data_IF_080986082304
#
_entry.id   IF_080986082304
#
_cell.length_a   1.000
_cell.length_b   1.000
_cell.length_c   1.000
_cell.angle_alpha   90.00
_cell.angle_beta   90.00
_cell.angle_gamma   90.00
#
_symmetry.space_group_name_H-M   'P 1'
#
loop_
_entity.id
_entity.type
_entity.pdbx_description
1 polymer ?
#
# COMPACT_ATOMS: atom_id res chain seq x y z
N UNK A 1 -9.18 -19.38 -1.39
CA UNK A 1 -9.70 -19.10 -2.57
C UNK A 1 -8.96 -18.56 -3.68
N UNK A 2 -8.83 -18.48 -4.69
CA UNK A 2 -8.30 -17.39 -5.77
C UNK A 2 -9.45 -16.62 -6.28
N UNK A 3 -9.30 -15.41 -6.64
CA UNK A 3 -10.39 -14.34 -7.22
C UNK A 3 -9.66 -14.55 -8.43
N UNK A 4 -10.35 -14.55 -9.66
CA UNK A 4 -10.20 -13.77 -10.85
C UNK A 4 -10.57 -12.25 -11.29
N UNK A 5 -9.88 -10.92 -11.99
CA UNK A 5 -10.67 -9.92 -12.11
C UNK A 5 -10.37 -9.28 -13.60
N UNK A 6 -11.00 -9.44 -14.28
CA UNK A 6 -10.37 -8.47 -15.39
C UNK A 6 -8.84 -9.32 -15.76
N UNK A 7 -8.75 -10.40 -15.59
CA UNK A 7 -7.53 -11.51 -16.25
C UNK A 7 -6.37 -11.95 -15.34
N UNK A 8 -6.76 -10.89 -14.24
CA UNK A 8 -5.33 -10.58 -12.83
C UNK A 8 -5.75 -11.49 -11.91
N UNK A 9 -5.26 -12.88 -11.66
CA UNK A 9 -5.88 -13.76 -10.49
C UNK A 9 -5.02 -13.28 -9.18
N UNK A 10 -5.78 -12.99 -7.57
CA UNK A 10 -5.52 -12.77 -6.96
C UNK A 10 -5.37 -14.05 -6.26
N UNK A 11 -5.03 -13.70 -5.13
CA UNK A 11 -4.73 -15.10 -3.93
C UNK A 11 -6.35 -14.79 -3.06
N UNK A 12 -7.40 -13.94 -3.08
CA UNK A 12 -7.88 -13.50 -2.59
C UNK A 12 -8.45 -11.81 -2.37
N UNK A 13 -9.77 -11.52 -2.45
CA UNK A 13 -9.90 -10.14 -1.76
C UNK A 13 -9.79 -9.68 -0.87
N UNK A 14 -8.96 -8.61 -0.89
CA UNK A 14 -8.28 -7.92 0.65
C UNK A 14 -6.95 -8.20 0.61
N UNK A 15 -6.58 -9.27 -0.12
CA UNK A 15 -4.97 -9.46 -0.25
C UNK A 15 -4.06 -8.66 -1.16
N UNK A 16 -3.67 -7.94 -0.97
CA UNK A 16 -2.19 -7.38 -1.59
C UNK A 16 -1.37 -7.87 -2.51
N UNK A 17 -1.06 -8.24 -3.69
CA UNK A 17 -0.16 -8.38 -4.47
C UNK A 17 0.84 -7.18 -5.53
N UNK A 18 1.92 -7.57 -5.66
CA UNK A 18 2.62 -6.70 -6.64
C UNK A 18 1.48 -6.19 -7.67
N UNK A 19 1.84 -5.00 -8.04
CA UNK A 19 0.92 -3.82 -8.84
C UNK A 19 1.68 -4.71 -10.23
N UNK A 20 1.29 -4.67 -11.15
CA UNK A 20 1.33 -4.68 -12.44
C UNK A 20 1.64 -3.63 -13.09
N UNK A 21 0.66 -2.66 -12.62
CA UNK A 21 0.89 -1.08 -12.86
C UNK A 21 2.13 -0.18 -12.62
N UNK A 22 2.44 0.81 -13.66
CA UNK A 22 3.61 1.39 -13.16
C UNK A 22 3.79 2.15 -12.68
N UNK A 23 4.69 2.70 -11.88
CA UNK A 23 5.25 3.15 -10.57
C UNK A 23 4.27 3.04 -9.41
N UNK A 24 3.32 1.95 -9.75
CA UNK A 24 2.80 1.46 -8.75
C UNK A 24 3.44 0.08 -7.55
N UNK A 25 3.40 0.19 -6.43
CA UNK A 25 4.34 -1.12 -5.43
C UNK A 25 3.30 -2.47 -5.34
N UNK A 26 2.01 -2.39 -5.09
CA UNK A 26 1.24 -3.37 -4.62
C UNK A 26 -0.16 -2.36 -5.67
N UNK A 27 -0.91 -4.09 -5.93
CA UNK A 27 -2.28 -3.63 -6.00
C UNK A 27 -3.35 -4.62 -4.92
N UNK A 28 -4.40 -4.47 -5.08
CA UNK A 28 -5.65 -5.16 -4.25
C UNK A 28 -6.89 -5.40 -4.77
N UNK A 29 -7.61 -6.12 -4.71
CA UNK A 29 -8.54 -6.73 -4.89
C UNK A 29 -9.37 -6.32 -3.65
N UNK A 30 -10.30 -4.91 -3.59
CA UNK A 30 -10.46 -4.17 -2.14
C UNK A 30 -12.33 -4.72 -2.32
N UNK A 31 -12.63 -5.55 -1.36
CA UNK A 31 -14.07 -5.57 -1.30
C UNK A 31 -14.39 -5.50 -0.05
N UNK A 32 -15.48 -4.43 0.28
CA UNK A 32 -16.79 -3.84 1.27
C UNK A 32 -17.87 -3.79 1.41
N UNK A 33 -18.28 -4.90 1.71
CA UNK A 33 -19.52 -5.22 1.51
C UNK A 33 -20.13 -5.90 -0.25
N UNK A 34 -20.53 -5.06 -0.93
CA UNK A 34 -20.82 -5.99 -2.12
C UNK A 34 -19.88 -4.65 -2.88
N UNK A 35 -19.65 -3.88 -2.52
CA UNK A 35 -18.40 -2.80 -3.38
C UNK A 35 -17.21 -3.82 -3.73
N UNK A 36 -16.86 -3.75 -4.76
CA UNK A 36 -15.60 -4.27 -5.20
C UNK A 36 -14.50 -2.96 -6.22
N UNK A 37 -13.29 -2.91 -5.52
CA UNK A 37 -12.76 -2.17 -6.68
C UNK A 37 -11.23 -2.38 -6.55
N UNK A 38 -10.43 -2.28 -8.10
CA UNK A 38 -9.09 -2.78 -7.77
C UNK A 38 -8.76 -1.60 -7.77
N UNK A 39 -7.32 -1.78 -6.63
CA UNK A 39 -6.37 -0.38 -6.19
C UNK A 39 -5.30 -1.06 -6.26
N UNK A 40 -4.63 0.09 -6.78
CA UNK A 40 -3.23 0.20 -6.96
C UNK A 40 -2.46 1.40 -5.80
N UNK A 41 -1.73 1.13 -5.17
CA UNK A 41 -0.76 2.20 -4.02
C UNK A 41 0.72 1.46 -4.01
N UNK A 42 1.08 2.52 -3.21
CA UNK A 42 2.62 2.51 -3.14
C UNK A 42 3.15 3.66 -4.31
N UNK A 43 4.09 4.08 -3.95
CA UNK A 43 5.02 4.73 -5.34
C UNK A 43 6.14 4.03 -5.22
N UNK A 44 6.68 3.29 -6.39
CA UNK A 44 7.39 2.74 -6.47
C UNK A 44 9.30 3.56 -6.45
N UNK A 45 9.32 4.49 -6.77
CA UNK A 45 10.54 5.57 -6.61
C UNK A 45 10.59 5.83 -5.26
N UNK A 46 9.83 5.25 -4.02
CA UNK A 46 10.49 5.68 -2.62
C UNK A 46 9.95 4.82 -1.83
N UNK A 47 11.00 4.70 -1.03
CA UNK A 47 11.09 3.94 0.17
C UNK A 47 9.92 4.01 0.89
N UNK A 48 9.74 2.71 1.66
CA UNK A 48 8.35 2.34 2.71
C UNK A 48 8.79 2.48 4.07
N UNK A 49 8.35 3.03 5.24
CA UNK A 49 8.78 2.00 6.55
C UNK A 49 9.97 1.80 6.65
N UNK A 50 10.96 2.67 6.75
CA UNK A 50 12.59 2.22 6.59
C UNK A 50 12.96 3.00 7.39
N UNK A 51 12.34 3.94 8.47
CA UNK A 51 12.86 4.47 9.70
C UNK A 51 11.48 5.09 10.35
N UNK A 52 11.85 5.05 11.82
CA UNK A 52 10.92 5.83 12.65
C UNK A 52 10.45 7.12 12.60
N UNK A 53 11.40 7.87 11.89
CA UNK A 53 10.71 9.66 11.98
C UNK A 53 9.81 9.50 10.11
N UNK A 54 10.66 8.53 8.94
CA UNK A 54 9.66 8.64 8.06
C UNK A 54 8.22 7.99 7.96
N UNK A 55 8.11 7.00 9.44
CA UNK A 55 6.68 6.55 9.20
C UNK A 55 5.77 7.19 9.73
N UNK A 56 6.50 7.95 11.23
CA UNK A 56 5.86 9.36 11.56
C UNK A 56 5.07 9.93 11.10
N UNK A 57 6.25 10.52 9.72
CA UNK A 57 5.89 11.62 9.15
C UNK A 57 4.82 11.65 8.05
N UNK A 58 5.09 10.06 7.73
CA UNK A 58 4.06 9.59 6.40
C UNK A 58 2.33 9.27 6.86
N UNK A 59 2.50 8.71 8.38
CA UNK A 59 1.39 8.65 8.83
C UNK A 59 0.64 9.70 9.58
N UNK A 60 1.10 11.06 9.99
CA UNK A 60 0.85 12.14 10.37
C UNK A 60 0.31 12.75 8.80
N UNK A 61 0.72 12.69 7.75
CA UNK A 61 0.51 13.40 6.58
C UNK A 61 -0.61 13.05 5.75
N UNK A 62 -0.73 11.57 6.18
CA UNK A 62 -1.80 11.25 5.32
C UNK A 62 -2.87 10.83 6.17
N UNK A 63 -2.87 11.25 7.82
CA UNK A 63 -4.07 10.99 8.68
C UNK A 63 -4.12 9.26 8.88
N UNK A 64 -3.23 8.56 9.04
CA UNK A 64 -3.36 7.06 8.73
C UNK A 64 -4.68 6.44 9.41
N UNK A 65 -4.28 7.11 11.15
CA UNK A 65 -5.44 6.45 11.99
C UNK A 65 -7.17 6.59 11.70
N UNK A 66 -7.16 7.99 10.52
CA UNK A 66 -8.65 8.06 10.31
C UNK A 66 -8.86 6.75 8.65
N UNK A 67 -7.65 6.16 8.37
CA UNK A 67 -7.72 5.62 7.26
C UNK A 67 -8.61 4.57 7.51
N UNK A 68 -9.61 4.29 7.13
CA UNK A 68 -10.60 3.17 7.60
C UNK A 68 -11.78 2.77 6.38
N UNK A 69 -11.49 3.43 5.71
CA UNK A 69 -12.33 2.70 3.96
C UNK A 69 -11.19 1.92 3.39
N UNK A 70 -11.19 0.90 2.96
CA UNK A 70 -10.77 -0.27 2.52
C UNK A 70 -10.57 0.23 0.74
N UNK A 71 -11.59 0.49 0.53
CA UNK A 71 -12.10 1.27 -0.91
C UNK A 71 -10.95 2.10 -1.29
N UNK A 72 -10.30 2.34 -0.09
CA UNK A 72 -9.14 3.85 -0.87
C UNK A 72 -7.60 2.79 -0.94
N UNK A 73 -6.98 3.48 -1.48
CA UNK A 73 -5.18 3.44 -1.68
C UNK A 73 -4.62 3.89 -0.42
N UNK A 74 -5.33 4.81 0.42
CA UNK A 74 -4.80 5.75 1.54
C UNK A 74 -4.58 4.28 2.65
N UNK A 75 -5.74 3.87 2.75
CA UNK A 75 -6.22 2.54 3.82
C UNK A 75 -4.71 1.93 3.51
N UNK A 76 -4.70 0.95 2.15
CA UNK A 76 -3.77 0.44 1.91
C UNK A 76 -2.22 0.59 2.18
N UNK A 77 -1.89 1.73 1.56
CA UNK A 77 -0.83 2.31 2.17
C UNK A 77 -0.43 2.50 3.39
N UNK A 78 -1.64 2.60 4.24
CA UNK A 78 -1.33 2.87 6.20
C UNK A 78 -1.25 1.57 6.39
N UNK A 79 -2.18 0.79 6.49
CA UNK A 79 -1.92 -0.49 6.75
C UNK A 79 -1.20 -2.10 6.34
N UNK A 80 -0.41 -1.20 5.08
CA UNK A 80 0.55 -2.61 4.28
C UNK A 80 1.67 -2.42 4.20
N UNK A 81 1.69 -0.71 3.69
CA UNK A 81 3.31 -0.01 3.42
C UNK A 81 4.04 0.38 4.68
N UNK A 82 3.11 1.06 5.43
CA UNK A 82 3.51 1.97 6.39
C UNK A 82 2.20 1.46 7.90
N UNK A 83 2.43 -0.01 8.27
CA UNK A 83 1.89 -0.62 9.23
C UNK A 83 2.70 -0.36 10.61
N UNK A 84 3.55 0.06 10.86
CA UNK A 84 4.50 0.14 12.20
C UNK A 84 5.61 -0.66 12.05
N UNK A 85 5.80 -0.78 13.21
CA UNK A 85 7.09 -1.68 13.59
C UNK A 85 6.55 -3.11 13.45
N UNK A 86 7.91 -3.86 12.20
CA UNK A 86 7.38 -5.20 12.35
C UNK A 86 6.68 -5.22 10.89
N UNK A 87 6.24 -4.26 10.14
CA UNK A 87 5.67 -4.14 8.65
C UNK A 87 7.06 -4.59 7.60
N UNK A 88 6.08 -4.06 6.53
CA UNK A 88 7.37 -4.48 5.56
C UNK A 88 8.27 -2.96 5.08
N UNK A 89 9.31 -3.43 5.13
CA UNK A 89 10.00 -2.24 5.00
C UNK A 89 11.18 -2.43 4.07
N UNK A 90 11.55 -0.84 3.17
CA UNK A 90 12.46 -0.76 1.60
C UNK A 90 12.57 0.53 1.97
N UNK A 91 13.86 0.87 1.94
CA UNK A 91 14.83 1.89 1.35
C UNK A 91 14.52 2.86 0.36
N UNK A 92 14.70 3.94 0.40
CA UNK A 92 14.68 4.93 -1.10
C UNK A 92 15.39 4.70 -1.76
N UNK A 93 15.67 4.54 -3.54
CA UNK A 93 16.68 4.49 -4.12
C UNK A 93 17.97 5.49 -3.53
N UNK A 94 19.44 4.94 -3.98
CA UNK A 94 20.43 5.86 -3.59
C UNK A 94 20.40 7.04 -4.34
N UNK A 95 19.79 6.78 -5.73
CA UNK A 95 19.66 8.59 -5.98
C UNK A 95 18.65 9.61 -5.82
N UNK A 96 17.84 9.09 -4.88
CA UNK A 96 16.68 9.71 -3.70
C UNK A 96 16.56 10.21 -2.62
N UNK A 97 17.31 11.02 -2.04
CA UNK A 97 17.53 11.21 -0.75
C UNK A 97 15.85 11.85 -0.51
N UNK A 98 15.90 10.46 0.57
CA UNK A 98 14.63 11.11 1.59
C UNK A 98 14.72 12.04 2.65
N UNK A 99 13.58 12.72 3.30
CA UNK A 99 13.61 13.90 4.56
C UNK A 99 14.49 13.11 5.41
N UNK A 100 14.51 11.57 5.52
CA UNK A 100 14.33 11.09 6.48
C UNK A 100 15.13 9.84 6.28
#
# INVERSE_FOLDING_TARGET
MSVEYRGIKFPGYNKPIKSNREGKKMMVLAKDGDKIRLIHFGATGYGHNYSDAARKSFRARHKCDTANDKLTARYWACRHLWKGKGGSTKSSPKSRKGKY
#
